data_IF_869694705555
#
_entry.id   IF_869694705555
#
_cell.length_a   1.000
_cell.length_b   1.000
_cell.length_c   1.000
_cell.angle_alpha   90.00
_cell.angle_beta   90.00
_cell.angle_gamma   90.00
#
_symmetry.space_group_name_H-M   'P 1'
#
loop_
_entity.id
_entity.type
_entity.pdbx_description
1 polymer ?
#
# COMPACT_ATOMS: atom_id res chain seq x y z
N UNK A 1 14.21 4.13 -6.34
CA UNK A 1 13.71 5.49 -6.08
C UNK A 1 12.13 6.03 -6.19
N UNK A 2 11.39 5.86 -5.09
CA UNK A 2 10.07 6.10 -5.11
C UNK A 2 9.81 7.24 -5.96
N UNK A 3 9.13 7.26 -6.93
CA UNK A 3 8.78 8.54 -7.78
C UNK A 3 7.30 8.71 -7.33
N UNK A 4 6.97 9.99 -7.19
CA UNK A 4 5.50 10.55 -6.79
C UNK A 4 4.20 9.68 -8.08
N UNK A 5 5.27 9.04 -8.91
CA UNK A 5 4.16 8.11 -9.70
C UNK A 5 3.53 6.51 -9.22
N UNK A 6 4.41 6.21 -8.11
CA UNK A 6 4.20 5.28 -7.79
C UNK A 6 2.29 4.77 -7.11
N UNK A 7 1.92 6.02 -6.51
CA UNK A 7 0.45 5.85 -5.91
C UNK A 7 -0.52 5.78 -7.60
N UNK A 8 0.08 6.26 -8.45
CA UNK A 8 -0.64 5.90 -9.79
C UNK A 8 -0.74 4.50 -10.47
N UNK A 9 0.61 3.86 -10.05
CA UNK A 9 0.84 3.13 -10.57
C UNK A 9 -0.14 1.80 -9.96
N UNK A 10 0.28 1.67 -8.48
CA UNK A 10 -0.85 0.97 -7.93
C UNK A 10 -1.98 1.23 -7.38
N UNK A 11 -2.88 2.28 -8.10
CA UNK A 11 -3.97 2.82 -8.35
C UNK A 11 -5.13 1.98 -9.54
N UNK A 12 -3.67 1.82 -10.79
CA UNK A 12 -4.37 1.20 -11.92
C UNK A 12 -4.40 -0.50 -11.98
N UNK A 13 -3.14 -1.03 -10.51
CA UNK A 13 -3.15 -2.27 -10.21
C UNK A 13 -4.43 -3.22 -9.63
N UNK A 14 -4.45 -1.63 -8.86
CA UNK A 14 -6.15 -2.11 -7.71
C UNK A 14 -7.26 -1.99 -9.07
N UNK A 15 -7.05 -1.06 -9.16
CA UNK A 15 -8.34 -0.81 -10.36
C UNK A 15 -8.63 -1.95 -11.56
N UNK A 16 -7.72 -2.47 -12.11
CA UNK A 16 -8.04 -4.06 -12.82
C UNK A 16 -8.19 -5.13 -11.57
N UNK A 17 -7.51 -5.25 -10.88
CA UNK A 17 -8.28 -6.32 -10.20
C UNK A 17 -9.54 -6.18 -9.53
N UNK A 18 -9.86 -4.99 -9.03
CA UNK A 18 -11.24 -4.41 -9.09
C UNK A 18 -12.39 -5.04 -10.14
N UNK A 19 -12.23 -4.63 -11.12
CA UNK A 19 -12.59 -5.17 -12.29
C UNK A 19 -12.64 -6.62 -12.50
N UNK A 20 -11.87 -7.24 -12.56
CA UNK A 20 -11.47 -8.50 -12.73
C UNK A 20 -12.16 -9.46 -11.78
N UNK A 21 -12.03 -8.96 -10.05
CA UNK A 21 -13.09 -9.49 -9.16
C UNK A 21 -14.71 -9.24 -9.26
N UNK A 22 -14.93 -8.29 -10.09
CA UNK A 22 -16.30 -7.82 -10.81
C UNK A 22 -16.98 -8.65 -11.66
N UNK A 23 -16.14 -8.50 -12.97
CA UNK A 23 -16.05 -9.94 -13.73
C UNK A 23 -16.08 -11.48 -13.55
N UNK A 24 -14.69 -11.41 -12.83
CA UNK A 24 -15.15 -13.13 -12.91
C UNK A 24 -15.50 -13.48 -11.03
N UNK A 25 -16.33 -13.24 -10.40
CA UNK A 25 -16.69 -13.76 -9.62
C UNK A 25 -17.32 -14.78 -9.82
N UNK A 26 -17.57 -15.59 -9.15
CA UNK A 26 -18.43 -16.63 -9.51
C UNK A 26 -20.21 -16.54 -9.42
N UNK A 27 -20.82 -17.05 -10.30
CA UNK A 27 -22.15 -17.14 -10.41
C UNK A 27 -22.84 -18.30 -9.22
N UNK A 28 -23.60 -17.28 -8.38
CA UNK A 28 -24.25 -17.97 -6.95
C UNK A 28 -25.29 -17.00 -6.08
N UNK A 29 -25.40 -17.76 -4.98
CA UNK A 29 -26.29 -16.99 -3.96
C UNK A 29 -24.86 -15.79 -3.49
N UNK A 30 -24.15 -16.38 -3.36
CA UNK A 30 -22.72 -15.52 -2.78
C UNK A 30 -21.95 -14.51 -4.02
N UNK A 31 -22.38 -14.37 -4.93
CA UNK A 31 -22.01 -13.71 -5.82
C UNK A 31 -21.89 -12.35 -4.88
N UNK A 32 -22.70 -11.41 -4.16
CA UNK A 32 -22.74 -10.44 -3.90
C UNK A 32 -21.37 -9.92 -2.86
N UNK A 33 -21.30 -11.25 -2.24
CA UNK A 33 -20.52 -11.25 -0.82
C UNK A 33 -19.22 -11.44 -1.64
N UNK A 34 -18.63 -12.06 -2.90
CA UNK A 34 -17.93 -11.91 -3.16
C UNK A 34 -17.09 -11.06 -4.19
N UNK A 35 -17.81 -10.06 -4.57
CA UNK A 35 -17.85 -8.49 -5.34
C UNK A 35 -17.52 -7.50 -4.27
N UNK A 36 -18.35 -7.58 -3.57
CA UNK A 36 -18.67 -6.39 -2.50
C UNK A 36 -16.88 -6.85 -1.42
N UNK A 37 -16.65 -7.88 -0.79
CA UNK A 37 -15.34 -8.24 -0.03
C UNK A 37 -14.44 -7.96 -1.08
N UNK A 38 -14.09 -8.39 -2.05
CA UNK A 38 -12.82 -8.50 -2.66
C UNK A 38 -12.44 -6.69 -3.09
N UNK A 39 -13.50 -6.12 -3.43
CA UNK A 39 -13.45 -4.63 -4.14
C UNK A 39 -12.87 -3.99 -2.53
N UNK A 40 -14.46 -4.25 -1.85
CA UNK A 40 -13.47 -3.19 -0.11
C UNK A 40 -12.10 -3.64 0.10
N UNK A 41 -12.06 -4.59 0.33
CA UNK A 41 -10.53 -5.08 1.07
C UNK A 41 -9.70 -4.38 -0.26
N UNK A 42 -9.71 -4.72 -1.54
CA UNK A 42 -8.86 -4.11 -2.08
C UNK A 42 -8.38 -2.38 -1.75
N UNK A 43 -9.29 -1.71 -1.80
CA UNK A 43 -9.81 -0.47 -1.85
C UNK A 43 -8.81 -0.05 -0.20
N UNK A 44 -9.24 -0.65 0.44
CA UNK A 44 -8.77 -0.11 2.30
C UNK A 44 -7.33 -0.53 2.19
N UNK A 45 -7.18 -1.45 1.56
CA UNK A 45 -5.47 -1.93 1.90
C UNK A 45 -4.28 -0.54 0.89
N UNK A 46 -4.96 -0.50 -0.32
CA UNK A 46 -4.49 0.61 -1.28
C UNK A 46 -4.74 1.74 -0.67
N UNK A 47 -5.74 2.11 0.51
CA UNK A 47 -5.57 3.67 0.56
C UNK A 47 -4.72 3.76 2.01
N UNK A 48 -4.81 2.69 2.49
CA UNK A 48 -3.76 2.95 3.95
C UNK A 48 -2.10 3.18 3.45
N UNK A 49 -2.24 2.18 2.52
CA UNK A 49 -0.55 2.21 1.91
C UNK A 49 -0.29 3.05 1.03
N UNK A 50 -1.56 4.03 0.08
CA UNK A 50 -1.26 5.02 -0.11
C UNK A 50 -0.74 6.38 0.29
N UNK A 51 -1.79 6.37 1.44
CA UNK A 51 -1.67 7.28 2.48
C UNK A 51 -0.17 7.34 3.05
N UNK A 52 0.35 6.22 3.81
CA UNK A 52 1.36 6.01 4.45
C UNK A 52 2.75 6.24 3.75
N UNK A 53 2.49 6.11 2.46
CA UNK A 53 3.74 6.53 1.10
C UNK A 53 3.67 7.73 0.97
N UNK A 54 2.56 8.53 0.70
CA UNK A 54 2.82 9.75 1.15
C UNK A 54 2.79 11.15 1.58
N UNK A 55 2.73 10.46 2.91
CA UNK A 55 3.30 11.05 4.16
C UNK A 55 4.81 10.98 4.39
N UNK A 56 5.07 10.10 3.60
CA UNK A 56 7.01 9.92 3.32
C UNK A 56 7.23 10.35 2.11
N UNK A 57 6.60 11.20 0.73
CA UNK A 57 7.28 11.35 -0.09
C UNK A 57 7.94 12.66 -0.22
N UNK A 58 7.72 13.87 0.35
CA UNK A 58 8.22 14.86 1.04
C UNK A 58 7.94 15.59 2.39
N UNK A 59 8.94 14.82 3.12
CA UNK A 59 9.03 14.93 4.56
C UNK A 59 9.13 16.40 4.83
N UNK A 60 8.84 17.01 5.82
CA UNK A 60 9.23 18.05 5.99
C UNK A 60 10.32 18.15 7.94
N UNK A 61 10.43 16.94 8.18
CA UNK A 61 10.87 16.31 9.59
C UNK A 61 12.18 15.48 9.06
N UNK A 62 12.84 15.48 9.48
CA UNK A 62 13.73 14.45 9.09
C UNK A 62 14.54 13.81 10.72
N UNK A 63 14.58 12.39 10.64
CA UNK A 63 14.82 11.69 11.77
C UNK A 63 16.45 11.79 12.55
N UNK A 64 16.11 11.96 14.30
CA UNK A 64 17.18 12.41 14.72
C UNK A 64 17.61 11.09 15.58
N UNK A 65 18.56 11.09 15.81
CA UNK A 65 18.77 9.52 16.36
C UNK A 65 20.57 10.22 16.98
N UNK A 66 20.62 10.16 18.93
CA UNK A 66 21.47 10.84 20.15
C UNK A 66 22.40 9.12 20.23
N UNK A 67 21.79 8.02 19.48
CA UNK A 67 22.54 6.57 20.39
C UNK A 67 22.82 6.03 19.38
N UNK A 68 24.02 6.32 18.29
CA UNK A 68 24.28 5.55 17.48
C UNK A 68 25.35 4.45 17.52
N UNK A 69 25.41 3.15 17.82
CA UNK A 69 26.81 2.47 18.62
C UNK A 69 28.03 2.86 17.09
N UNK A 70 29.02 3.52 17.67
CA UNK A 70 30.14 3.74 17.01
C UNK A 70 31.70 2.33 16.50
N UNK A 71 32.00 2.61 15.40
CA UNK A 71 32.82 1.55 14.87
C UNK A 71 33.50 0.68 16.23
N UNK A 72 33.94 1.79 17.78
CA UNK A 72 34.89 1.48 18.46
C UNK A 72 34.37 0.40 19.61
N UNK A 73 32.84 0.18 19.27
CA UNK A 73 31.80 -0.66 20.26
C UNK A 73 31.70 -1.86 19.57
N UNK A 74 32.19 -1.97 18.48
CA UNK A 74 32.37 -3.38 17.84
C UNK A 74 33.59 -4.45 17.76
N UNK A 75 34.59 -3.82 18.94
CA UNK A 75 35.85 -4.29 18.75
C UNK A 75 36.24 -4.89 20.03
N UNK A 76 35.27 -4.53 20.97
CA UNK A 76 35.15 -5.48 22.30
C UNK A 76 34.25 -6.91 22.02
#
# INVERSE_FOLDING_TARGET
>A
MANGWAPFIGLVVVAIFCGAAWFFSPKGEEQTIWRSTLILSASAMYLMWAITFLAQLNPLITPVRNNLRGPEDFQR
#
